data_IF_025981729587
#
_entry.id   IF_025981729587
#
_cell.length_a   1.000
_cell.length_b   1.000
_cell.length_c   1.000
_cell.angle_alpha   90.00
_cell.angle_beta   90.00
_cell.angle_gamma   90.00
#
_symmetry.space_group_name_H-M   'P 1'
#
loop_
_entity.id
_entity.type
_entity.pdbx_description
1 polymer ?
#
# COMPACT_ATOMS: atom_id res chain seq x y z
N UNK A 1 17.32 -1.32 -19.48
CA UNK A 1 16.45 -0.92 -18.29
C UNK A 1 15.40 -1.93 -18.01
N UNK A 2 16.03 -2.49 -16.41
CA UNK A 2 15.07 -3.71 -16.55
C UNK A 2 13.17 -3.14 -16.33
N UNK A 3 12.67 -3.91 -16.63
CA UNK A 3 11.25 -3.21 -16.47
C UNK A 3 10.70 -3.47 -15.09
N UNK A 4 10.17 -2.25 -14.74
CA UNK A 4 9.77 -2.23 -13.28
C UNK A 4 8.81 -3.54 -12.98
N UNK A 5 9.07 -4.36 -12.11
CA UNK A 5 8.36 -5.32 -11.47
C UNK A 5 7.29 -4.48 -10.45
N UNK A 6 6.26 -3.74 -11.03
CA UNK A 6 5.23 -3.07 -9.73
C UNK A 6 4.42 -4.18 -8.89
N UNK A 7 4.36 -5.29 -9.43
CA UNK A 7 3.44 -6.34 -8.46
C UNK A 7 4.30 -6.87 -7.41
N UNK A 8 5.71 -6.95 -7.58
CA UNK A 8 6.48 -7.40 -6.38
C UNK A 8 6.77 -6.30 -6.03
N UNK A 9 6.82 -5.24 -6.38
CA UNK A 9 6.75 -3.83 -5.49
C UNK A 9 5.43 -3.45 -4.73
N UNK A 10 4.71 -4.20 -5.30
CA UNK A 10 2.90 -3.69 -4.55
C UNK A 10 3.10 -4.92 -3.25
N UNK A 11 3.24 -6.20 -4.01
CA UNK A 11 3.46 -7.23 -2.35
C UNK A 11 4.58 -6.66 -1.69
N UNK A 12 5.90 -6.41 -1.29
CA UNK A 12 6.84 -6.16 -0.67
C UNK A 12 6.30 -4.56 0.34
N UNK A 13 5.61 -4.18 -0.33
CA UNK A 13 5.08 -2.86 0.66
C UNK A 13 4.20 -2.92 1.40
N UNK A 14 2.89 -3.86 0.90
CA UNK A 14 1.91 -4.36 1.79
C UNK A 14 1.91 -4.87 2.50
N UNK A 15 3.47 -6.49 2.74
CA UNK A 15 4.24 -7.13 3.54
C UNK A 15 5.10 -6.05 4.97
N UNK A 16 5.71 -5.37 4.42
CA UNK A 16 6.37 -4.27 5.06
C UNK A 16 5.26 -3.32 6.01
N UNK A 17 4.13 -2.80 5.18
CA UNK A 17 3.47 -2.22 6.32
C UNK A 17 2.26 -3.04 7.13
N UNK A 18 1.55 -3.81 6.94
CA UNK A 18 1.12 -5.20 7.88
C UNK A 18 2.39 -5.72 8.76
N UNK A 19 3.54 -5.27 8.65
CA UNK A 19 4.45 -5.84 9.59
C UNK A 19 4.28 -4.86 10.59
N UNK A 20 4.63 -3.46 10.05
CA UNK A 20 4.92 -2.73 11.22
C UNK A 20 3.40 -1.95 11.64
N UNK A 21 2.17 -2.38 11.02
CA UNK A 21 0.91 -1.95 11.37
C UNK A 21 0.86 -1.68 12.64
N UNK A 22 1.34 -2.61 13.66
CA UNK A 22 1.11 -1.83 14.94
C UNK A 22 2.11 -1.20 15.41
N UNK A 23 3.08 -1.30 15.02
CA UNK A 23 4.37 -0.03 15.74
C UNK A 23 3.43 1.47 15.19
N UNK A 24 3.00 1.86 13.61
CA UNK A 24 2.74 2.88 12.93
C UNK A 24 1.30 3.59 13.98
N UNK A 25 0.65 2.44 14.30
CA UNK A 25 -1.01 2.33 15.61
C UNK A 25 -0.18 3.42 16.61
N UNK A 26 0.67 2.59 17.16
CA UNK A 26 1.08 3.24 18.73
C UNK A 26 2.09 4.29 18.62
N UNK A 27 2.36 4.78 17.34
CA UNK A 27 2.98 5.79 17.11
C UNK A 27 2.10 7.43 17.25
N UNK A 28 1.93 6.62 15.94
CA UNK A 28 0.09 7.68 15.62
C UNK A 28 -0.94 8.07 17.28
N UNK A 29 -0.77 7.18 17.73
CA UNK A 29 -1.98 7.33 19.19
C UNK A 29 -1.10 7.98 20.03
N UNK A 30 -0.04 8.28 19.96
CA UNK A 30 0.63 9.05 20.74
C UNK A 30 0.46 10.84 20.75
N UNK A 31 0.12 10.84 19.57
CA UNK A 31 0.04 12.01 19.16
C UNK A 31 -1.30 12.39 18.10
N UNK A 32 -1.85 11.17 17.96
CA UNK A 32 -2.97 11.22 16.87
C UNK A 32 -4.52 10.43 17.87
N UNK A 33 -5.33 9.34 16.59
CA UNK A 33 -6.11 8.95 17.02
C UNK A 33 -6.04 7.57 17.11
N UNK A 34 -4.99 7.39 16.71
CA UNK A 34 -4.14 5.65 16.80
C UNK A 34 -4.84 4.90 15.47
N UNK A 35 -5.45 5.20 14.65
CA UNK A 35 -5.80 4.37 13.34
C UNK A 35 -4.91 4.37 12.46
N UNK A 36 -3.90 5.06 12.28
CA UNK A 36 -2.89 5.15 11.21
C UNK A 36 -2.12 3.57 10.76
N UNK A 37 -1.70 2.99 11.30
CA UNK A 37 -1.34 1.72 10.80
C UNK A 37 -2.16 0.65 10.59
N UNK A 38 -3.88 0.32 11.02
CA UNK A 38 -4.74 0.03 10.99
C UNK A 38 -5.40 0.71 9.33
N UNK A 39 -5.51 1.98 9.31
CA UNK A 39 -5.83 2.16 7.96
C UNK A 39 -4.58 2.34 6.72
N UNK A 40 -3.69 1.94 6.87
CA UNK A 40 -3.07 1.99 6.08
C UNK A 40 -2.62 0.11 5.94
N UNK A 41 -2.68 -0.69 6.59
CA UNK A 41 -3.23 -2.24 6.28
C UNK A 41 -4.03 -2.96 5.00
N UNK A 42 -5.33 -1.54 5.76
CA UNK A 42 -6.12 -2.23 4.97
C UNK A 42 -6.51 -1.79 3.26
N UNK A 43 -5.60 -0.22 3.43
CA UNK A 43 -5.70 0.08 1.84
C UNK A 43 -4.46 -0.53 0.93
N UNK A 44 -3.22 -1.10 1.52
CA UNK A 44 -2.46 -2.01 1.08
C UNK A 44 -2.77 -3.00 1.04
N UNK A 45 -3.65 -3.91 1.56
CA UNK A 45 -4.47 -4.98 1.34
C UNK A 45 -5.18 -5.20 0.25
N UNK A 46 -5.78 -3.84 0.19
CA UNK A 46 -6.54 -3.83 -0.91
C UNK A 46 -5.92 -3.11 -2.28
N UNK A 47 -5.02 -2.72 -2.33
CA UNK A 47 -4.14 -2.58 -3.38
C UNK A 47 -3.37 -3.78 -3.82
N UNK A 48 -2.70 -4.70 -3.09
CA UNK A 48 -2.03 -6.14 -3.17
C UNK A 48 -3.77 -7.16 -3.88
N UNK A 49 -4.48 -6.49 -3.62
CA UNK A 49 -5.48 -7.54 -4.51
C UNK A 49 -6.25 -7.11 -5.61
N UNK A 50 -5.75 -6.06 -6.25
CA UNK A 50 -5.75 -5.85 -7.54
C UNK A 50 -4.36 -5.72 -8.80
N UNK A 51 -3.25 -6.26 -7.27
CA UNK A 51 -1.95 -5.66 -8.07
C UNK A 51 -1.64 -6.20 -9.73
N UNK A 52 -2.30 -7.55 -10.08
CA UNK A 52 -2.68 -7.59 -11.49
C UNK A 52 -2.77 -6.40 -12.50
N UNK A 53 -3.92 -6.57 -12.39
CA UNK A 53 -4.71 -5.27 -13.12
C UNK A 53 -3.66 -3.44 -12.74
N UNK A 54 -3.15 -3.38 -11.72
CA UNK A 54 -2.21 -2.27 -11.81
C UNK A 54 -0.92 -2.72 -12.28
N UNK A 55 -0.22 -3.96 -12.42
CA UNK A 55 0.41 -4.01 -13.00
C UNK A 55 0.23 -4.34 -14.82
N UNK A 56 -0.39 -4.64 -15.12
CA UNK A 56 -1.10 -4.37 -16.55
C UNK A 56 -1.28 -3.18 -17.66
N UNK A 57 -1.31 -1.68 -16.70
CA UNK A 57 -1.42 -0.78 -17.13
C UNK A 57 0.33 -0.28 -17.37
N UNK A 58 0.03 1.41 -18.28
CA UNK A 58 1.51 2.32 -17.75
C UNK A 58 1.67 2.67 -16.40
N UNK A 59 2.72 2.59 -16.25
CA UNK A 59 2.85 2.96 -14.91
C UNK A 59 1.85 4.79 -14.20
N UNK A 60 1.96 5.74 -15.39
CA UNK A 60 1.81 6.76 -14.87
C UNK A 60 -0.22 6.42 -14.56
N UNK A 61 -0.74 5.49 -15.53
CA UNK A 61 -1.95 5.16 -15.15
C UNK A 61 -2.06 4.04 -13.93
N UNK A 62 -0.97 3.28 -13.41
CA UNK A 62 -1.45 2.50 -12.48
C UNK A 62 -0.94 3.36 -11.13
N UNK A 63 -0.11 4.13 -10.84
CA UNK A 63 -0.11 4.96 -9.73
C UNK A 63 -0.84 5.67 -9.74
N UNK A 64 -1.61 6.41 -10.15
CA UNK A 64 -3.41 7.07 -10.71
C UNK A 64 -4.04 5.95 -9.81
N UNK A 65 -4.70 5.07 -10.10
CA UNK A 65 -5.24 4.34 -9.90
C UNK A 65 -5.12 3.54 -8.30
N UNK A 66 -3.73 3.37 -8.02
CA UNK A 66 -3.49 3.08 -6.70
C UNK A 66 -3.56 3.74 -5.72
N UNK A 67 -3.03 5.10 -6.26
CA UNK A 67 -3.76 6.43 -5.23
C UNK A 67 -5.36 6.29 -5.03
N UNK A 68 -5.50 6.44 -5.85
CA UNK A 68 -7.31 6.27 -5.94
C UNK A 68 -7.83 5.35 -4.90
N UNK A 69 -7.69 4.08 -5.04
CA UNK A 69 -7.47 2.44 -4.10
C UNK A 69 -6.98 2.80 -2.35
N UNK A 70 -5.94 4.10 -2.35
CA UNK A 70 -6.26 3.77 -1.20
C UNK A 70 -6.70 5.35 -0.39
N UNK A 71 -7.46 5.57 -0.91
CA UNK A 71 -8.69 6.85 -0.29
C UNK A 71 -9.64 6.16 0.38
#
# INVERSE_FOLDING_TARGET
>A
MDKLDLKTLISVTADTIAAHADELTALDQAIGDGDHGLNMKRGFEAVRAEAEGFAAKPLPDALKAIGTKLV
#
